data_IF_883634850227
#
_entry.id   IF_883634850227
#
_cell.length_a   1.000
_cell.length_b   1.000
_cell.length_c   1.000
_cell.angle_alpha   90.00
_cell.angle_beta   90.00
_cell.angle_gamma   90.00
#
_symmetry.space_group_name_H-M   'P 1'
#
loop_
_entity.id
_entity.type
_entity.pdbx_description
1 polymer ?
#
# COMPACT_ATOMS: atom_id res chain seq x y z
N UNK A 1 -12.87 -28.07 -33.50
CA UNK A 1 -13.36 -27.00 -32.18
C UNK A 1 -12.44 -26.76 -31.57
N UNK A 2 -11.00 -27.01 -31.48
CA UNK A 2 -9.73 -25.89 -30.97
C UNK A 2 -9.77 -24.75 -31.92
N UNK A 3 -10.10 -24.63 -33.35
CA UNK A 3 -10.66 -23.33 -34.03
C UNK A 3 -11.60 -22.42 -33.97
N UNK A 4 -12.67 -23.13 -33.72
CA UNK A 4 -13.11 -21.97 -33.28
C UNK A 4 -13.75 -21.46 -32.06
N UNK A 5 -12.73 -22.14 -30.82
CA UNK A 5 -12.23 -21.52 -29.92
C UNK A 5 -11.47 -20.44 -29.90
N UNK A 6 -10.48 -20.34 -30.55
CA UNK A 6 -9.81 -19.82 -30.60
C UNK A 6 -9.96 -18.30 -31.99
N UNK A 7 -10.84 -18.58 -32.73
CA UNK A 7 -11.70 -17.48 -33.50
C UNK A 7 -12.65 -16.80 -32.35
N UNK A 8 -13.23 -17.37 -31.60
CA UNK A 8 -14.14 -16.89 -30.37
C UNK A 8 -13.59 -16.02 -29.60
N UNK A 9 -12.06 -16.57 -29.09
CA UNK A 9 -10.94 -15.33 -28.49
C UNK A 9 -10.48 -14.09 -28.83
N UNK A 10 -10.67 -14.72 -30.46
CA UNK A 10 -10.27 -13.14 -31.35
C UNK A 10 -11.09 -12.15 -31.41
N UNK A 11 -12.44 -12.49 -31.23
CA UNK A 11 -13.15 -11.46 -31.37
C UNK A 11 -13.51 -10.96 -30.26
N UNK A 12 -13.48 -11.84 -29.01
CA UNK A 12 -13.44 -11.39 -27.20
C UNK A 12 -12.20 -10.38 -27.24
N UNK A 13 -10.97 -10.39 -27.75
CA UNK A 13 -9.64 -9.83 -27.06
C UNK A 13 -10.37 -8.25 -28.57
N UNK A 14 -10.77 -8.49 -29.26
CA UNK A 14 -10.77 -7.03 -30.27
C UNK A 14 -12.32 -6.22 -29.67
N UNK A 15 -13.51 -6.68 -29.65
CA UNK A 15 -14.10 -6.10 -28.51
C UNK A 15 -13.86 -5.29 -27.24
N UNK A 16 -12.89 -5.83 -25.98
CA UNK A 16 -12.31 -5.83 -25.55
C UNK A 16 -11.46 -4.03 -25.70
N UNK A 17 -10.60 -4.52 -26.58
CA UNK A 17 -9.70 -3.73 -27.11
C UNK A 17 -10.95 -2.14 -27.54
N UNK A 18 -11.80 -2.30 -28.32
CA UNK A 18 -12.88 -1.51 -28.76
C UNK A 18 -13.35 -0.62 -27.83
N UNK A 19 -13.68 -1.17 -26.72
CA UNK A 19 -14.33 -1.32 -25.73
C UNK A 19 -13.34 -0.12 -25.05
N UNK A 20 -11.81 -0.63 -24.29
CA UNK A 20 -10.96 -0.30 -23.69
C UNK A 20 -10.58 1.40 -24.47
N UNK A 21 -10.36 1.41 -25.79
CA UNK A 21 -10.11 2.54 -26.61
C UNK A 21 -11.58 3.32 -26.53
N UNK A 22 -12.57 3.29 -26.69
CA UNK A 22 -13.58 4.21 -26.54
C UNK A 22 -14.14 4.52 -25.03
N UNK A 23 -13.68 4.00 -24.02
CA UNK A 23 -14.26 4.62 -22.60
C UNK A 23 -13.32 4.43 -21.76
N UNK A 24 -13.12 5.74 -21.32
CA UNK A 24 -12.01 6.52 -20.10
C UNK A 24 -12.02 6.05 -18.96
N UNK A 25 -13.23 5.60 -18.40
CA UNK A 25 -13.56 5.20 -16.95
C UNK A 25 -12.55 3.39 -17.06
N UNK A 26 -12.82 2.76 -17.95
CA UNK A 26 -12.18 1.43 -18.04
C UNK A 26 -10.62 1.63 -18.20
N UNK A 27 -10.56 2.49 -18.77
CA UNK A 27 -8.71 2.71 -18.00
C UNK A 27 -8.60 3.18 -17.09
N UNK A 28 -8.93 4.32 -16.47
CA UNK A 28 -9.33 5.20 -15.18
C UNK A 28 -9.00 3.54 -14.33
N UNK A 29 -10.27 2.69 -14.25
CA UNK A 29 -9.86 2.13 -13.08
C UNK A 29 -9.05 1.08 -13.21
N UNK A 30 -8.85 0.64 -14.35
CA UNK A 30 -7.27 -0.34 -14.64
C UNK A 30 -6.32 0.18 -14.35
N UNK A 31 -5.97 1.69 -14.81
CA UNK A 31 -4.69 2.04 -13.92
C UNK A 31 -5.23 1.98 -12.68
N UNK A 32 -5.99 2.86 -11.51
CA UNK A 32 -5.90 2.72 -10.21
C UNK A 32 -6.26 0.83 -9.73
N UNK A 33 -6.23 -0.06 -10.58
CA UNK A 33 -5.79 -1.02 -10.17
C UNK A 33 -4.70 -1.47 -10.02
N UNK A 34 -3.50 -1.15 -11.16
CA UNK A 34 -2.65 -1.26 -11.58
C UNK A 34 -1.11 -0.41 -10.41
N UNK A 35 -1.88 0.75 -10.06
CA UNK A 35 -1.19 1.50 -8.97
C UNK A 35 -1.19 1.05 -7.73
N UNK A 36 -2.52 0.29 -7.29
CA UNK A 36 -2.69 -0.73 -5.78
C UNK A 36 -1.64 -1.93 -6.46
N UNK A 37 -1.54 -2.92 -7.07
CA UNK A 37 -0.35 -3.71 -7.26
C UNK A 37 1.10 -3.33 -7.34
N UNK A 38 1.22 -2.23 -7.85
CA UNK A 38 2.64 -1.50 -7.64
C UNK A 38 2.93 -1.09 -6.43
N UNK A 39 1.78 -0.48 -5.64
CA UNK A 39 2.51 0.38 -4.19
C UNK A 39 2.94 -0.82 -3.14
N UNK A 40 1.59 -1.77 -3.33
CA UNK A 40 1.91 -3.21 -2.79
C UNK A 40 3.11 -4.03 -3.08
N UNK A 41 3.73 -3.82 -4.59
CA UNK A 41 4.83 -4.89 -4.57
C UNK A 41 6.26 -3.18 -4.26
N UNK A 42 5.83 -2.62 -4.32
CA UNK A 42 6.97 -1.47 -3.59
C UNK A 42 7.15 -1.74 -2.17
N UNK A 43 6.00 -1.80 -1.63
CA UNK A 43 5.92 -2.53 0.22
C UNK A 43 6.94 -3.43 0.35
N UNK A 44 5.99 -4.64 -0.62
CA UNK A 44 7.09 -5.87 -0.69
C UNK A 44 8.64 -5.66 -0.76
N UNK A 45 9.09 -4.46 -1.86
CA UNK A 45 10.27 -4.91 -2.12
C UNK A 45 11.24 -3.94 -1.14
N UNK A 46 10.64 -3.00 -0.05
CA UNK A 46 11.25 -2.27 0.81
C UNK A 46 11.09 -3.02 1.71
N UNK A 47 10.36 -3.84 2.12
CA UNK A 47 10.74 -5.33 3.45
C UNK A 47 11.49 -6.10 3.38
N UNK A 48 11.45 -6.43 1.82
CA UNK A 48 12.76 -7.52 1.33
C UNK A 48 13.87 -6.90 1.02
N UNK A 49 14.28 -5.60 1.52
CA UNK A 49 15.44 -4.90 0.67
C UNK A 49 16.79 -5.55 1.63
N UNK A 50 16.28 -6.19 2.94
CA UNK A 50 17.88 -6.68 3.58
C UNK A 50 18.33 -7.60 2.99
N UNK A 51 18.32 -8.30 1.76
CA UNK A 51 19.71 -9.25 1.02
C UNK A 51 20.36 -8.95 0.06
N UNK A 52 20.76 -7.63 -0.41
CA UNK A 52 20.80 -7.33 -1.77
C UNK A 52 20.68 -8.30 -3.13
N UNK A 53 19.29 -8.47 -3.42
CA UNK A 53 19.15 -9.06 -4.29
C UNK A 53 19.45 -10.77 -4.45
N UNK A 54 20.00 -11.41 -3.72
CA UNK A 54 20.08 -12.89 -3.95
C UNK A 54 19.45 -13.99 -2.88
N UNK A 55 18.04 -14.29 -3.55
CA UNK A 55 17.79 -15.61 -2.83
C UNK A 55 18.48 -16.73 -3.30
N UNK A 56 19.24 -17.50 -2.30
CA UNK A 56 19.88 -18.96 -2.84
C UNK A 56 19.23 -19.78 -1.94
N UNK A 57 17.51 -20.04 -2.22
CA UNK A 57 16.69 -20.83 -1.99
C UNK A 57 16.66 -21.63 -2.83
N UNK A 58 17.56 -23.07 -3.37
CA UNK A 58 17.17 -24.05 -4.28
C UNK A 58 15.20 -24.47 -4.27
N UNK A 59 15.07 -24.34 -2.50
CA UNK A 59 13.89 -25.29 -2.11
C UNK A 59 12.17 -24.79 -2.44
N UNK A 60 11.67 -25.15 -2.86
CA UNK A 60 10.09 -24.33 -3.56
C UNK A 60 9.39 -23.91 -1.87
N UNK A 61 9.72 -24.87 -1.01
CA UNK A 61 9.06 -24.81 0.51
C UNK A 61 9.78 -23.66 1.26
N UNK A 62 10.95 -23.41 0.86
CA UNK A 62 11.54 -22.49 1.51
C UNK A 62 10.84 -20.90 0.90
N UNK A 63 10.78 -20.99 -0.25
CA UNK A 63 10.03 -19.62 -1.04
C UNK A 63 8.75 -19.50 -0.69
N UNK A 64 7.98 -20.81 -0.47
CA UNK A 64 6.42 -20.31 -0.11
C UNK A 64 6.38 -19.62 1.59
N UNK A 65 7.30 -20.19 2.42
CA UNK A 65 7.12 -19.74 3.79
C UNK A 65 7.77 -18.38 4.03
N UNK A 66 8.63 -17.80 2.74
CA UNK A 66 9.26 -16.53 2.61
C UNK A 66 8.52 -15.48 2.00
N UNK A 67 7.03 -16.48 1.09
CA UNK A 67 6.34 -15.09 0.64
C UNK A 67 5.01 -15.06 1.60
N UNK A 68 4.79 -15.94 2.36
CA UNK A 68 3.79 -16.09 3.37
C UNK A 68 3.79 -15.02 4.18
N UNK A 69 5.40 -15.33 5.05
CA UNK A 69 6.07 -14.32 6.05
C UNK A 69 5.96 -12.67 5.45
N UNK A 70 6.57 -12.37 4.06
CA UNK A 70 6.42 -11.04 3.58
C UNK A 70 4.65 -10.58 3.69
N UNK A 71 3.88 -11.47 3.22
CA UNK A 71 2.54 -11.09 3.10
C UNK A 71 1.81 -10.66 4.23
N UNK A 72 2.51 -11.43 5.25
CA UNK A 72 1.87 -11.80 7.19
C UNK A 72 2.35 -9.82 7.47
N UNK A 73 3.87 -9.71 6.97
CA UNK A 73 4.62 -8.23 7.53
C UNK A 73 3.67 -7.31 6.65
N UNK A 74 3.44 -7.27 5.50
CA UNK A 74 2.99 -5.93 4.57
C UNK A 74 1.28 -6.05 4.75
N UNK A 75 1.14 -7.23 5.47
CA UNK A 75 -0.57 -6.95 6.22
C UNK A 75 -0.60 -6.17 7.87
N UNK A 76 0.31 -6.51 8.01
CA UNK A 76 0.34 -5.80 9.54
C UNK A 76 1.13 -4.50 9.40
N UNK A 77 1.97 -4.06 8.37
CA UNK A 77 1.78 -2.66 7.80
C UNK A 77 0.50 -1.92 7.82
N UNK A 78 0.18 -2.47 6.88
CA UNK A 78 -1.45 -2.15 6.18
C UNK A 78 -2.36 -2.16 7.48
N UNK A 79 -2.48 -3.01 8.12
CA UNK A 79 -3.55 -3.05 9.33
C UNK A 79 -3.16 -1.32 10.54
N UNK A 80 -1.44 -1.57 10.67
CA UNK A 80 -0.82 -0.52 11.52
C UNK A 80 -1.66 0.93 10.90
N UNK A 81 -1.10 0.95 9.24
CA UNK A 81 -1.70 2.43 8.11
C UNK A 81 -3.08 2.68 8.96
N UNK A 82 -3.68 1.98 8.61
CA UNK A 82 -5.29 1.64 8.66
C UNK A 82 -5.58 2.70 9.87
N UNK A 83 -5.26 1.44 11.03
CA UNK A 83 -5.76 2.28 12.01
C UNK A 83 -5.37 3.69 12.66
N UNK A 84 -4.13 4.22 11.99
CA UNK A 84 -3.59 5.35 12.46
C UNK A 84 -3.93 6.17 11.77
N UNK A 85 -3.97 6.08 10.48
CA UNK A 85 -5.40 6.82 9.53
C UNK A 85 -6.69 6.48 10.16
N UNK A 86 -7.22 6.07 10.50
CA UNK A 86 -8.84 6.07 11.61
C UNK A 86 -8.46 7.16 12.95
N UNK A 87 -7.36 7.04 13.48
CA UNK A 87 -7.25 7.55 15.04
C UNK A 87 -6.97 9.30 14.22
N UNK A 88 -6.21 9.81 12.70
CA UNK A 88 -5.91 10.88 12.99
C UNK A 88 -6.90 10.86 12.21
N UNK A 89 -7.74 10.91 11.25
CA UNK A 89 -9.59 11.64 10.87
C UNK A 89 -10.10 11.57 12.17
N UNK A 90 -10.18 10.98 13.38
CA UNK A 90 -10.86 11.19 14.93
C UNK A 90 -10.23 12.29 15.28
N UNK A 91 -8.61 12.50 15.34
CA UNK A 91 -8.02 13.51 15.71
C UNK A 91 -8.91 15.20 15.28
N UNK A 92 -8.38 15.16 13.66
CA UNK A 92 -8.87 16.10 12.97
C UNK A 92 -10.42 16.41 12.89
N UNK A 93 -11.18 15.63 13.35
CA UNK A 93 -12.65 15.77 13.93
C UNK A 93 -13.03 16.57 15.07
N UNK A 94 -12.50 16.79 15.81
CA UNK A 94 -12.43 16.64 17.41
C UNK A 94 -11.73 17.91 17.36
N UNK A 95 -10.79 18.49 16.72
CA UNK A 95 -10.25 19.92 16.44
C UNK A 95 -11.20 20.44 15.30
N UNK A 96 -12.48 20.25 15.23
CA UNK A 96 -13.57 21.11 14.11
C UNK A 96 -13.01 20.79 12.93
N UNK A 97 -11.90 20.03 12.31
CA UNK A 97 -11.95 19.86 10.79
C UNK A 97 -11.89 18.51 9.99
N UNK A 98 -13.48 18.49 9.79
CA UNK A 98 -13.38 17.03 9.49
C UNK A 98 -13.50 16.75 7.94
N UNK A 99 -12.43 15.86 7.59
CA UNK A 99 -12.03 15.10 6.11
C UNK A 99 -13.78 14.91 5.80
N UNK A 100 -13.74 15.06 4.39
CA UNK A 100 -14.56 15.00 3.47
C UNK A 100 -14.87 13.47 3.36
N UNK A 101 -16.15 12.58 3.09
CA UNK A 101 -15.65 11.23 2.73
C UNK A 101 -15.34 11.12 1.57
N UNK A 102 -15.71 11.92 0.44
CA UNK A 102 -15.34 11.50 -0.79
C UNK A 102 -13.33 11.82 -1.13
N UNK A 103 -12.84 12.39 0.31
CA UNK A 103 -11.34 12.64 0.06
C UNK A 103 -10.60 10.81 0.55
N UNK A 104 -11.34 10.08 1.08
CA UNK A 104 -10.91 9.16 1.99
C UNK A 104 -10.98 8.18 1.04
N UNK A 105 -12.08 8.31 -0.04
CA UNK A 105 -11.41 6.66 -1.19
C UNK A 105 -10.19 7.26 -1.68
N UNK A 106 -9.07 8.21 -1.83
CA UNK A 106 -7.82 8.47 -2.30
C UNK A 106 -7.30 7.92 -1.36
N UNK A 107 -7.20 7.75 -0.32
CA UNK A 107 -6.19 7.62 0.83
C UNK A 107 -5.72 5.67 0.46
N UNK A 108 -4.68 5.84 0.39
CA UNK A 108 -3.81 4.07 0.45
C UNK A 108 -3.42 4.08 1.94
N UNK A 109 -3.66 3.05 2.22
CA UNK A 109 -2.82 2.81 3.74
C UNK A 109 -1.40 1.87 3.35
N UNK A 110 -1.00 1.93 2.14
CA UNK A 110 0.40 1.12 1.87
C UNK A 110 1.39 2.21 2.14
N UNK A 111 1.27 3.27 2.38
CA UNK A 111 2.73 4.07 2.71
C UNK A 111 2.95 3.76 3.66
N UNK A 112 4.89 3.54 3.33
CA UNK A 112 5.85 3.08 4.15
C UNK A 112 6.63 3.91 4.26
N UNK A 113 6.92 5.03 4.04
CA UNK A 113 8.19 6.02 4.22
C UNK A 113 8.67 6.55 5.65
N UNK A 114 7.44 6.47 6.02
CA UNK A 114 7.30 6.76 7.72
C UNK A 114 7.17 5.79 8.80
N UNK A 115 7.78 4.23 8.23
CA UNK A 115 8.39 3.48 8.87
C UNK A 115 9.67 2.96 8.80
N UNK A 116 10.65 3.30 9.96
CA UNK A 116 11.87 2.29 10.22
C UNK A 116 11.91 0.80 9.64
N UNK A 117 12.39 0.69 8.31
CA UNK A 117 12.18 -0.66 8.47
C UNK A 117 13.85 -1.45 8.26
N UNK A 118 14.90 -0.58 8.45
CA UNK A 118 16.14 -0.81 8.22
C UNK A 118 16.74 0.61 9.45
N UNK A 119 17.07 -0.40 10.42
CA UNK A 119 18.02 -0.08 11.67
C UNK A 119 18.37 -0.61 12.73
N UNK A 120 18.73 -0.08 14.09
CA UNK A 120 18.93 -0.38 14.80
C UNK A 120 17.64 -0.81 15.99
N UNK A 121 16.91 -1.67 16.32
CA UNK A 121 16.01 -1.57 17.29
C UNK A 121 16.17 -2.03 18.30
N UNK A 122 16.41 -0.45 19.37
CA UNK A 122 16.35 -0.56 21.31
C UNK A 122 15.24 -1.57 21.18
N UNK A 123 15.08 -2.09 22.09
CA UNK A 123 13.89 -3.21 22.64
C UNK A 123 14.50 -2.47 24.40
N UNK A 124 15.02 -1.42 24.55
CA UNK A 124 14.82 -1.02 25.70
C UNK A 124 14.00 0.45 26.32
N UNK A 125 12.47 -0.25 26.37
CA UNK A 125 11.54 0.30 27.49
C UNK A 125 10.68 -0.16 28.17
N UNK A 126 10.61 -0.53 28.92
CA UNK A 126 9.93 -1.52 30.44
C UNK A 126 8.33 -0.86 29.81
N UNK A 127 8.02 0.23 29.61
CA UNK A 127 6.43 0.24 29.38
C UNK A 127 5.72 -0.75 28.14
N UNK A 128 5.19 -2.12 28.80
CA UNK A 128 4.63 -2.72 28.40
C UNK A 128 3.63 -2.30 26.92
N UNK A 129 3.32 -2.71 26.17
CA UNK A 129 2.35 -2.07 25.25
C UNK A 129 0.89 -1.97 25.56
N UNK A 130 0.90 -0.34 25.87
CA UNK A 130 -0.60 -0.01 25.95
C UNK A 130 -1.21 -0.37 25.19
N UNK A 131 -2.47 -0.89 25.46
CA UNK A 131 -3.62 -0.87 24.12
C UNK A 131 -3.90 0.26 23.32
N UNK A 132 -2.98 1.46 23.84
CA UNK A 132 -3.81 2.64 23.40
C UNK A 132 -2.55 3.40 22.03
N UNK A 133 -2.87 3.51 21.03
CA UNK A 133 -2.19 4.05 19.86
C UNK A 133 -1.26 5.36 20.01
N UNK A 134 0.07 4.95 19.82
CA UNK A 134 0.95 6.13 19.55
C UNK A 134 0.46 7.59 19.71
N UNK A 135 1.08 8.37 19.94
CA UNK A 135 0.53 9.46 19.90
C UNK A 135 0.93 10.49 18.50
N UNK A 136 -0.15 10.89 17.68
CA UNK A 136 0.17 11.49 16.86
C UNK A 136 1.36 12.52 16.39
N UNK A 137 1.99 12.17 15.95
CA UNK A 137 3.24 13.44 14.99
C UNK A 137 2.33 15.31 15.09
N UNK A 138 2.55 15.96 15.76
CA UNK A 138 1.85 17.36 15.50
C UNK A 138 2.75 17.97 14.20
N UNK A 139 2.09 18.24 13.14
CA UNK A 139 3.07 18.93 12.28
C UNK A 139 3.60 20.50 12.88
N UNK A 140 4.73 21.09 12.82
CA UNK A 140 5.06 22.00 13.09
C UNK A 140 4.55 22.78 11.87
N UNK A 141 3.51 23.57 11.81
CA UNK A 141 3.36 24.63 10.83
C UNK A 141 4.51 24.97 10.61
N UNK A 142 4.76 24.78 9.02
CA UNK A 142 5.81 25.74 8.50
C UNK A 142 5.40 27.02 8.11
N UNK A 143 6.08 27.59 8.98
CA UNK A 143 6.30 29.53 9.00
C UNK A 143 6.49 29.60 7.83
N UNK A 144 5.35 29.85 6.69
CA UNK A 144 6.09 30.78 5.60
C UNK A 144 6.67 32.05 5.37
N UNK A 145 8.27 31.90 5.62
CA UNK A 145 8.93 32.80 5.31
C UNK A 145 8.81 33.24 4.35
N UNK A 146 7.96 34.19 3.95
CA UNK A 146 7.89 35.18 2.92
C UNK A 146 9.10 35.91 3.30
N UNK A 147 10.25 36.01 1.93
CA UNK A 147 11.63 36.47 2.29
C UNK A 147 10.56 37.92 0.99
N UNK A 148 11.00 38.90 1.82
CA UNK A 148 10.98 40.17 0.67
C UNK A 148 12.17 40.17 -0.96
#
# INVERSE_FOLDING_TARGET
LALALREIGRVERTLFTLDWIEQPEQRRRATRELNKGEAENALKRAIFFHRIGRIRDHALQAQSHRASALNLVAGAIVLWNTTYLQAARMHLANLGRPVPPDLLQHLSPLGWQHINLTGDYLWTDPDAPSTALRPLRQMRAVEGTAKP
#
